data_IF_649165835561
#
_entry.id   IF_649165835561
#
_cell.length_a   1.000
_cell.length_b   1.000
_cell.length_c   1.000
_cell.angle_alpha   90.00
_cell.angle_beta   90.00
_cell.angle_gamma   90.00
#
_symmetry.space_group_name_H-M   'P 1'
#
loop_
_entity.id
_entity.type
_entity.pdbx_description
1 polymer ?
#
# COMPACT_ATOMS: atom_id res chain seq x y z
N UNK A 1 25.39 -10.82 4.13
CA UNK A 1 24.37 -10.98 4.34
C UNK A 1 22.99 -10.04 3.32
N UNK A 2 22.11 -11.60 2.66
CA UNK A 2 21.58 -10.85 2.15
C UNK A 2 20.38 -10.04 2.77
N UNK A 3 20.35 -8.68 2.28
CA UNK A 3 19.62 -7.85 2.50
C UNK A 3 18.20 -8.23 1.33
N UNK A 4 16.94 -9.25 2.21
CA UNK A 4 16.42 -9.53 1.54
C UNK A 4 15.13 -8.42 1.66
N UNK A 5 14.56 -8.12 0.46
CA UNK A 5 13.40 -6.50 0.26
C UNK A 5 12.46 -7.50 1.51
N UNK A 6 12.14 -6.05 2.43
CA UNK A 6 11.27 -6.22 3.24
C UNK A 6 9.94 -6.25 2.42
N UNK A 7 9.02 -7.69 3.42
CA UNK A 7 8.44 -8.47 3.29
C UNK A 7 6.77 -7.63 2.97
N UNK A 8 6.91 -6.41 3.30
CA UNK A 8 6.03 -5.14 2.97
C UNK A 8 6.29 -4.50 1.65
N UNK A 9 7.35 -4.22 1.53
CA UNK A 9 7.96 -3.80 -0.04
C UNK A 9 7.02 -4.92 -1.44
N UNK A 10 7.77 -6.06 -0.80
CA UNK A 10 6.96 -7.41 -1.93
C UNK A 10 5.74 -7.31 -2.19
N UNK A 11 5.11 -7.54 -0.42
CA UNK A 11 3.58 -7.64 -0.61
C UNK A 11 2.99 -6.48 -1.04
N UNK A 12 3.52 -5.04 -0.94
CA UNK A 12 2.51 -3.98 -1.05
C UNK A 12 2.60 -3.60 -3.05
N UNK A 13 3.83 -4.20 -3.52
CA UNK A 13 4.37 -4.21 -4.87
C UNK A 13 3.45 -5.69 -5.20
N UNK A 14 3.09 -7.10 -4.81
CA UNK A 14 1.57 -7.96 -5.41
C UNK A 14 0.50 -7.39 -5.39
N UNK A 15 0.21 -6.48 -4.41
CA UNK A 15 -1.43 -6.14 -4.58
C UNK A 15 -1.49 -4.68 -5.45
N UNK A 16 -0.59 -4.39 -6.02
CA UNK A 16 -0.29 -2.88 -6.46
C UNK A 16 -0.60 -3.78 -8.23
N UNK A 17 0.11 -4.71 -8.09
CA UNK A 17 0.21 -5.62 -9.89
C UNK A 17 -1.46 -6.30 -9.53
N UNK A 18 -1.64 -6.74 -8.46
CA UNK A 18 -3.77 -7.05 -8.46
C UNK A 18 -4.53 -6.06 -9.14
N UNK A 19 -4.05 -4.31 -9.00
CA UNK A 19 -4.82 -3.91 -9.27
C UNK A 19 -4.14 -2.74 -10.29
N UNK A 20 -2.70 -3.60 -10.93
CA UNK A 20 -2.55 -2.92 -12.14
C UNK A 20 -3.68 -2.50 -13.54
N UNK A 21 -4.65 -2.95 -13.31
CA UNK A 21 -5.76 -3.38 -14.46
C UNK A 21 -6.78 -1.89 -14.50
N UNK A 22 -6.81 -1.34 -12.96
CA UNK A 22 -7.92 -0.13 -12.45
C UNK A 22 -7.26 0.87 -13.03
N UNK A 23 -7.36 2.52 -13.06
CA UNK A 23 -7.35 3.21 -13.94
C UNK A 23 -6.27 3.50 -12.54
N UNK A 24 -4.84 4.50 -12.17
CA UNK A 24 -3.81 5.05 -11.51
C UNK A 24 -4.50 5.33 -10.23
N UNK A 25 -5.45 6.03 -10.25
CA UNK A 25 -6.22 7.33 -9.09
C UNK A 25 -7.31 5.62 -8.57
N UNK A 26 -7.83 5.29 -9.29
CA UNK A 26 -8.52 4.03 -8.66
C UNK A 26 -7.89 2.81 -7.77
N UNK A 27 -6.90 2.36 -8.61
CA UNK A 27 -5.76 1.45 -8.32
C UNK A 27 -5.13 1.90 -6.99
N UNK A 28 -4.79 3.14 -6.91
CA UNK A 28 -4.08 3.80 -5.30
C UNK A 28 -4.94 3.83 -4.17
N UNK A 29 -6.09 4.21 -4.51
CA UNK A 29 -6.99 3.83 -3.27
C UNK A 29 -7.42 2.65 -3.22
N UNK A 30 -7.55 1.62 -4.20
CA UNK A 30 -7.75 0.35 -3.45
C UNK A 30 -6.93 -0.65 -2.99
N UNK A 31 -5.76 -0.01 -3.32
CA UNK A 31 -4.49 -0.47 -2.41
C UNK A 31 -4.47 0.00 -0.94
N UNK A 32 -4.95 1.43 -0.99
CA UNK A 32 -4.54 1.82 0.35
C UNK A 32 -5.56 1.23 1.11
N UNK A 33 -6.50 0.95 0.53
CA UNK A 33 -7.70 0.27 1.68
C UNK A 33 -7.45 -1.29 1.79
N UNK A 34 -6.97 -1.98 0.92
CA UNK A 34 -6.38 -3.54 0.95
C UNK A 34 -5.73 -3.24 2.09
N UNK A 35 -4.74 -2.36 2.04
CA UNK A 35 -3.27 -2.31 3.43
C UNK A 35 -4.14 -2.30 4.33
N UNK A 36 -4.64 -0.93 4.55
CA UNK A 36 -6.06 -0.71 6.28
C UNK A 36 -6.73 -1.73 6.19
N UNK A 37 -7.24 -2.56 5.49
CA UNK A 37 -7.91 -3.92 5.78
C UNK A 37 -7.06 -4.94 6.26
N UNK A 38 -6.38 -5.26 5.72
CA UNK A 38 -5.65 -6.68 5.98
C UNK A 38 -4.90 -6.42 6.64
N UNK A 39 -3.88 -5.43 6.84
CA UNK A 39 -2.59 -5.12 7.17
C UNK A 39 -2.15 -5.10 8.60
N UNK A 40 -1.91 -5.34 9.64
CA UNK A 40 -1.80 -4.86 11.14
C UNK A 40 -1.14 -3.53 11.52
N UNK A 41 -1.37 -2.84 12.10
CA UNK A 41 -0.95 -1.31 12.28
C UNK A 41 0.72 -1.43 12.52
N UNK A 42 1.10 -2.34 12.82
CA UNK A 42 2.70 -2.43 12.83
C UNK A 42 3.35 -2.51 11.39
N UNK A 43 2.74 -3.33 10.35
CA UNK A 43 3.03 -3.74 9.33
C UNK A 43 2.58 -1.85 8.24
N UNK A 44 1.39 -1.34 8.76
CA UNK A 44 1.38 -0.20 7.90
C UNK A 44 2.77 1.09 8.65
N UNK A 45 2.74 1.00 9.51
CA UNK A 45 3.77 1.58 9.99
C UNK A 45 5.27 1.71 9.52
N UNK A 46 6.10 0.36 9.48
CA UNK A 46 6.96 -0.38 8.53
C UNK A 46 6.60 0.14 6.85
N UNK A 47 5.85 -0.04 6.68
CA UNK A 47 5.41 0.62 5.34
C UNK A 47 5.54 1.89 4.97
N UNK A 48 4.97 2.76 5.95
CA UNK A 48 5.25 4.62 6.02
C UNK A 48 6.89 4.45 5.92
N UNK A 49 7.16 4.11 7.04
CA UNK A 49 8.97 4.42 7.51
C UNK A 49 9.68 3.69 5.81
N UNK A 50 9.50 2.79 5.28
CA UNK A 50 10.08 2.17 3.89
C UNK A 50 9.52 3.26 2.49
N UNK A 51 8.11 3.90 2.66
CA UNK A 51 8.09 5.44 1.89
C UNK A 51 8.90 6.53 2.08
N UNK A 52 9.02 6.55 3.35
CA UNK A 52 9.97 7.61 3.82
C UNK A 52 11.13 7.91 3.59
N UNK A 53 11.90 6.18 3.22
CA UNK A 53 13.19 6.26 3.14
C UNK A 53 13.29 6.20 1.67
N UNK A 54 12.40 6.54 1.18
CA UNK A 54 12.39 6.24 -0.45
C UNK A 54 13.04 4.81 -0.90
N UNK A 55 12.30 3.74 -0.75
CA UNK A 55 12.98 2.38 -0.94
C UNK A 55 12.78 2.20 -2.59
N UNK A 56 13.74 2.08 -2.98
CA UNK A 56 13.62 2.30 -4.79
C UNK A 56 13.32 0.99 -5.11
N UNK A 57 12.86 -0.31 -4.23
CA UNK A 57 11.78 -0.90 -4.71
C UNK A 57 10.38 -0.69 -4.56
N UNK A 58 9.90 0.08 -3.75
CA UNK A 58 8.45 -0.01 -3.99
C UNK A 58 8.18 0.63 -5.61
N UNK A 59 7.08 0.34 -5.44
CA UNK A 59 6.13 0.47 -6.74
C UNK A 59 5.44 2.25 -6.62
N UNK A 60 5.71 3.31 -7.48
CA UNK A 60 4.37 4.16 -7.51
C UNK A 60 3.58 4.27 -6.75
N UNK A 61 2.61 3.65 -7.98
CA UNK A 61 1.49 2.98 -7.11
C UNK A 61 1.10 2.72 -5.38
N UNK A 62 2.23 1.83 -4.75
CA UNK A 62 2.36 1.65 -3.17
C UNK A 62 2.75 3.00 -2.77
N UNK A 63 3.37 3.85 -3.36
CA UNK A 63 3.94 5.17 -2.44
C UNK A 63 2.83 5.75 -2.45
N UNK A 64 1.87 6.50 -3.49
CA UNK A 64 1.03 7.50 -4.03
C UNK A 64 -0.56 6.54 -2.67
N UNK A 65 -0.35 5.51 -2.56
CA UNK A 65 -1.60 4.59 -1.81
C UNK A 65 -1.17 4.69 -0.42
N UNK A 66 0.18 4.56 -0.05
CA UNK A 66 0.42 5.21 1.33
C UNK A 66 -0.08 6.43 1.91
N UNK A 67 0.65 7.02 0.72
CA UNK A 67 -0.09 8.65 1.08
C UNK A 67 -1.58 8.93 1.08
N UNK A 68 -2.36 8.24 0.28
CA UNK A 68 -4.25 8.19 0.16
C UNK A 68 -4.31 7.74 2.13
N UNK A 69 -3.17 6.71 2.65
CA UNK A 69 -3.61 6.03 4.09
C UNK A 69 -3.44 6.87 5.12
N UNK A 70 -2.38 7.75 5.07
CA UNK A 70 -1.61 8.85 5.61
C UNK A 70 -2.70 9.70 5.79
N UNK A 71 -3.41 10.37 4.86
CA UNK A 71 -4.36 11.62 4.91
C UNK A 71 -5.81 10.85 5.18
N UNK A 72 -6.27 9.40 5.36
CA UNK A 72 -7.33 9.15 5.97
C UNK A 72 -6.98 8.30 7.42
N UNK A 73 -7.36 9.16 8.39
CA UNK A 73 -7.12 8.61 9.20
C UNK A 73 -8.83 8.42 9.53
N UNK A 74 -9.06 7.00 9.88
CA UNK A 74 -10.68 6.48 10.34
C UNK A 74 -11.47 6.95 9.64
N UNK A 75 -11.94 5.77 8.51
CA UNK A 75 -13.31 5.32 7.91
C UNK A 75 -13.94 4.04 7.96
N UNK A 76 -14.61 3.81 8.75
CA UNK A 76 -14.99 2.45 8.04
C UNK A 76 -16.43 2.57 7.41
N UNK A 77 -16.06 2.55 6.33
CA UNK A 77 -16.82 2.53 4.99
C UNK A 77 -16.92 1.27 4.19
N UNK A 78 -18.14 0.73 3.66
CA UNK A 78 -18.31 -0.86 3.57
C UNK A 78 -17.65 -0.71 1.94
N UNK A 79 -17.29 -2.03 1.58
CA UNK A 79 -16.24 -2.06 0.18
C UNK A 79 -17.70 -1.70 -0.43
N UNK A 80 -18.02 -1.13 -2.24
CA UNK A 80 -19.08 -1.95 -3.25
C UNK A 80 -17.93 -2.67 -4.03
N UNK A 81 -18.75 -4.25 -3.46
CA UNK A 81 -18.22 -5.45 -4.04
C UNK A 81 -18.59 -5.10 -5.81
N UNK A 82 -17.99 -5.67 -6.82
CA UNK A 82 -18.01 -5.40 -7.49
C UNK A 82 -19.41 -5.66 -8.59
#
# INVERSE_FOLDING_TARGET
>A
MTTAVPAEVRLGNDIARQFAHLPPDRAADAVARHIETFWAPPMRRALLALVAAQEPSLDPLVVDAVGRLAARPDSPDPIPSP
#
